data_IF_465422813724
#
_entry.id   IF_465422813724
#
_cell.length_a   1.000
_cell.length_b   1.000
_cell.length_c   1.000
_cell.angle_alpha   90.00
_cell.angle_beta   90.00
_cell.angle_gamma   90.00
#
_symmetry.space_group_name_H-M   'P 1'
#
loop_
_entity.id
_entity.type
_entity.pdbx_description
1 polymer ?
#
# COMPACT_ATOMS: atom_id res chain seq x y z
N UNK A 1 -59.48 25.47 -12.90
CA UNK A 1 -60.09 24.16 -13.83
C UNK A 1 -59.30 23.58 -12.27
N UNK A 2 -60.01 21.94 -12.45
CA UNK A 2 -60.00 20.58 -11.48
C UNK A 2 -60.60 20.83 -10.42
N UNK A 3 -61.79 19.89 -10.88
CA UNK A 3 -62.60 19.92 -9.52
C UNK A 3 -63.54 18.43 -9.76
N UNK A 4 -63.32 17.62 -8.55
CA UNK A 4 -63.10 16.19 -7.91
C UNK A 4 -64.82 15.54 -8.73
N UNK A 5 -64.89 14.51 -8.92
CA UNK A 5 -66.06 13.62 -9.39
C UNK A 5 -65.97 12.64 -8.66
N UNK A 6 -66.84 12.43 -7.56
CA UNK A 6 -67.20 10.79 -7.54
C UNK A 6 -68.80 10.96 -6.72
N UNK A 7 -69.87 9.78 -7.31
CA UNK A 7 -70.11 8.89 -6.88
C UNK A 7 -70.00 7.77 -6.96
N UNK A 8 -69.88 6.36 -6.37
CA UNK A 8 -70.60 4.82 -5.51
C UNK A 8 -72.05 4.38 -6.38
N UNK A 9 -71.77 2.94 -6.73
CA UNK A 9 -72.63 1.80 -6.49
C UNK A 9 -72.32 0.58 -7.25
N UNK A 10 -72.49 -0.41 -6.88
CA UNK A 10 -73.40 -1.04 -5.84
C UNK A 10 -73.06 -2.50 -5.54
N UNK A 11 -74.02 -3.09 -4.60
CA UNK A 11 -74.05 -4.56 -3.76
C UNK A 11 -74.19 -5.39 -4.61
N UNK A 12 -74.13 -6.53 -4.31
CA UNK A 12 -75.14 -7.99 -4.09
C UNK A 12 -73.66 -9.14 -3.47
N UNK A 13 -73.91 -9.86 -2.04
CA UNK A 13 -74.97 -10.55 -1.87
C UNK A 13 -74.48 -11.79 -1.96
N UNK A 14 -73.62 -13.57 -1.87
CA UNK A 14 -74.42 -14.65 -1.70
C UNK A 14 -73.28 -14.92 -0.68
N UNK A 15 -74.35 -16.27 0.31
CA UNK A 15 -74.32 -16.52 1.73
C UNK A 15 -73.99 -18.19 1.47
N UNK A 16 -73.39 -19.48 2.31
CA UNK A 16 -73.98 -20.63 2.22
C UNK A 16 -73.06 -21.01 3.65
N UNK A 17 -73.54 -20.87 5.29
CA UNK A 17 -73.98 -22.12 5.34
C UNK A 17 -73.20 -23.60 5.63
N UNK A 18 -73.07 -23.88 6.39
CA UNK A 18 -73.63 -25.07 8.00
C UNK A 18 -72.90 -25.76 8.88
N UNK A 19 -73.31 -25.65 9.87
CA UNK A 19 -72.93 -26.60 11.13
C UNK A 19 -71.76 -27.47 11.85
N UNK A 20 -71.42 -27.20 13.31
CA UNK A 20 -72.11 -27.77 14.47
C UNK A 20 -71.66 -29.27 14.39
N UNK A 21 -70.88 -29.36 15.79
CA UNK A 21 -70.87 -30.43 16.73
C UNK A 21 -69.56 -30.72 17.35
N UNK A 22 -69.79 -30.54 18.93
CA UNK A 22 -68.75 -31.11 19.95
C UNK A 22 -68.57 -32.64 20.32
N UNK A 23 -67.28 -32.47 21.00
CA UNK A 23 -67.01 -33.83 22.02
C UNK A 23 -66.70 -34.84 21.59
N UNK A 24 -65.34 -35.57 21.71
CA UNK A 24 -64.97 -35.92 23.17
C UNK A 24 -63.56 -36.54 22.89
N UNK A 25 -62.91 -36.22 24.70
CA UNK A 25 -61.71 -36.60 25.11
C UNK A 25 -60.91 -38.12 24.76
N UNK A 26 -59.81 -37.96 24.15
CA UNK A 26 -58.43 -38.94 24.51
C UNK A 26 -57.08 -38.57 24.32
N UNK A 27 -56.70 -38.08 25.33
CA UNK A 27 -54.79 -38.47 25.83
C UNK A 27 -53.85 -39.22 24.79
N UNK A 28 -53.37 -38.06 24.34
CA UNK A 28 -51.38 -38.02 25.00
C UNK A 28 -50.65 -37.21 25.49
N UNK A 29 -50.46 -36.93 26.56
CA UNK A 29 -49.32 -35.59 26.97
C UNK A 29 -47.94 -35.59 26.36
N UNK A 30 -47.30 -34.91 27.22
CA UNK A 30 -46.92 -33.80 26.90
C UNK A 30 -44.93 -33.50 26.77
N UNK A 31 -44.47 -32.30 27.29
CA UNK A 31 -44.65 -30.54 27.35
C UNK A 31 -43.79 -29.91 26.78
N UNK A 32 -44.19 -28.70 26.27
CA UNK A 32 -42.90 -27.77 26.34
C UNK A 32 -43.52 -26.57 27.09
N UNK A 33 -42.73 -26.92 28.64
CA UNK A 33 -43.02 -25.54 29.15
C UNK A 33 -42.35 -24.35 28.79
N UNK A 34 -42.93 -23.15 28.26
CA UNK A 34 -42.56 -22.01 28.48
C UNK A 34 -41.79 -21.88 29.77
N UNK A 35 -40.66 -21.69 29.71
CA UNK A 35 -39.81 -20.57 30.92
C UNK A 35 -39.49 -19.21 30.37
N UNK A 36 -40.33 -18.30 30.24
CA UNK A 36 -40.11 -17.08 29.96
C UNK A 36 -39.82 -16.45 31.61
N UNK A 37 -38.10 -17.33 31.98
CA UNK A 37 -37.67 -16.23 32.92
C UNK A 37 -36.27 -16.48 32.16
N UNK A 38 -35.59 -15.14 32.66
CA UNK A 38 -34.56 -14.57 32.67
C UNK A 38 -34.00 -14.27 31.07
N UNK A 39 -35.06 -13.15 30.87
CA UNK A 39 -34.42 -11.95 29.99
C UNK A 39 -33.77 -10.78 31.14
N UNK A 40 -32.81 -11.67 31.96
CA UNK A 40 -31.53 -10.83 32.93
C UNK A 40 -30.77 -10.32 31.92
N UNK A 41 -30.84 -8.84 31.78
CA UNK A 41 -29.89 -7.98 31.67
C UNK A 41 -28.39 -8.28 31.63
N UNK A 42 -27.79 -8.86 30.25
CA UNK A 42 -26.96 -8.39 29.69
C UNK A 42 -26.91 -7.73 29.37
N UNK A 43 -26.10 -6.53 29.84
CA UNK A 43 -25.50 -5.68 28.46
C UNK A 43 -24.23 -6.40 27.82
N UNK A 44 -25.02 -6.16 26.70
CA UNK A 44 -24.29 -6.60 25.31
C UNK A 44 -23.31 -5.88 25.14
N UNK A 45 -22.02 -5.96 25.79
CA UNK A 45 -20.85 -5.05 25.46
C UNK A 45 -20.57 -4.59 24.39
N UNK A 46 -21.06 -4.19 23.26
CA UNK A 46 -20.41 -4.39 21.72
C UNK A 46 -18.63 -4.56 22.29
N UNK A 47 -18.62 -6.02 21.51
CA UNK A 47 -17.26 -6.71 21.63
C UNK A 47 -16.21 -5.74 20.84
N UNK A 48 -15.56 -4.65 21.26
CA UNK A 48 -14.77 -3.63 20.66
C UNK A 48 -13.45 -4.39 20.32
N UNK A 49 -12.98 -4.70 19.48
CA UNK A 49 -11.59 -5.10 19.46
C UNK A 49 -10.43 -4.27 20.18
N UNK A 50 -9.52 -5.51 20.97
CA UNK A 50 -8.39 -4.44 21.79
C UNK A 50 -7.52 -3.74 21.18
N UNK A 51 -7.32 -2.77 21.34
CA UNK A 51 -6.05 -2.40 20.89
C UNK A 51 -4.60 -2.99 20.26
N UNK A 52 -4.22 -3.90 21.08
CA UNK A 52 -3.63 -5.47 20.59
C UNK A 52 -4.10 -5.89 19.42
N UNK A 53 -5.17 -5.87 19.37
CA UNK A 53 -6.05 -6.61 18.33
C UNK A 53 -5.72 -5.73 16.62
N UNK A 54 -6.43 -4.82 17.06
CA UNK A 54 -6.42 -4.00 16.17
C UNK A 54 -5.08 -3.69 15.49
N UNK A 55 -4.30 -3.67 15.71
CA UNK A 55 -2.68 -3.55 15.47
C UNK A 55 -2.30 -4.70 15.11
N UNK A 56 -2.26 -5.89 15.88
CA UNK A 56 -2.15 -7.03 14.48
C UNK A 56 -3.23 -7.23 13.16
N UNK A 57 -4.69 -7.06 13.16
CA UNK A 57 -4.96 -6.72 12.29
C UNK A 57 -4.67 -6.00 11.33
N UNK A 58 -4.16 -4.63 11.54
CA UNK A 58 -3.72 -3.47 10.66
C UNK A 58 -2.40 -4.31 10.07
N UNK A 59 -1.25 -4.87 10.84
CA UNK A 59 -0.10 -5.73 10.31
C UNK A 59 -0.65 -6.45 9.24
N UNK A 60 -1.38 -7.76 9.42
CA UNK A 60 -1.71 -8.69 8.63
C UNK A 60 -2.36 -8.26 7.44
N UNK A 61 -3.63 -7.42 7.10
CA UNK A 61 -3.66 -6.25 6.59
C UNK A 61 -2.45 -5.83 5.51
N UNK A 62 -1.55 -4.93 6.06
CA UNK A 62 -0.53 -4.20 5.06
C UNK A 62 0.15 -5.66 4.61
N UNK A 63 0.57 -6.31 5.66
CA UNK A 63 1.34 -7.90 4.55
C UNK A 63 0.67 -8.86 3.85
N UNK A 64 -0.98 -8.69 3.77
CA UNK A 64 -1.29 -9.03 2.42
C UNK A 64 -1.20 -7.80 1.35
N UNK A 65 -1.62 -6.91 1.95
CA UNK A 65 -1.17 -5.71 0.78
C UNK A 65 -0.17 -5.84 -0.13
N UNK A 66 1.00 -5.73 0.59
CA UNK A 66 2.59 -6.04 0.61
C UNK A 66 2.71 -6.98 -0.55
N UNK A 67 2.22 -8.58 -0.22
CA UNK A 67 2.17 -9.33 -0.87
C UNK A 67 1.30 -9.76 -2.78
N UNK A 68 0.65 -8.70 -2.21
CA UNK A 68 -0.38 -8.41 -3.36
C UNK A 68 0.31 -7.92 -4.29
N UNK A 69 1.12 -6.88 -3.88
CA UNK A 69 2.00 -6.03 -5.02
C UNK A 69 3.11 -6.94 -5.32
N UNK A 70 3.58 -7.99 -4.96
CA UNK A 70 4.76 -8.44 -5.56
C UNK A 70 4.20 -9.40 -6.43
N UNK A 71 3.20 -9.88 -6.31
CA UNK A 71 2.60 -11.03 -7.25
C UNK A 71 2.21 -10.18 -8.70
N UNK A 72 1.39 -8.48 -8.43
CA UNK A 72 0.86 -7.77 -9.59
C UNK A 72 2.20 -7.55 -10.36
N UNK A 73 3.43 -6.79 -9.38
CA UNK A 73 4.75 -7.28 -10.23
C UNK A 73 5.41 -7.83 -11.01
N UNK A 74 5.06 -8.93 -10.48
CA UNK A 74 5.29 -10.54 -11.13
C UNK A 74 4.70 -10.54 -12.37
N UNK A 75 2.80 -10.41 -12.29
CA UNK A 75 2.24 -10.43 -13.61
C UNK A 75 2.93 -8.84 -14.77
N UNK A 76 3.53 -8.19 -14.18
CA UNK A 76 3.57 -7.58 -14.66
C UNK A 76 5.06 -7.69 -15.65
N UNK A 77 5.57 -8.03 -15.36
CA UNK A 77 6.90 -8.34 -15.76
C UNK A 77 6.11 -9.66 -17.00
N UNK A 78 5.50 -10.52 -17.10
CA UNK A 78 5.29 -11.98 -17.69
C UNK A 78 4.27 -11.43 -18.57
N UNK A 79 3.14 -9.89 -18.43
CA UNK A 79 2.55 -9.62 -19.64
C UNK A 79 3.37 -8.49 -20.51
N UNK A 80 4.39 -8.15 -19.93
CA UNK A 80 5.33 -8.07 -21.09
C UNK A 80 6.50 -8.40 -21.68
N UNK A 81 6.67 -9.64 -21.14
CA UNK A 81 7.29 -10.43 -21.80
C UNK A 81 6.97 -11.48 -22.86
N UNK A 82 4.65 -11.68 -22.51
CA UNK A 82 4.10 -12.28 -23.40
C UNK A 82 4.09 -11.19 -24.39
N UNK A 83 3.99 -10.09 -24.01
CA UNK A 83 3.79 -8.92 -25.45
C UNK A 83 5.10 -8.73 -26.35
N UNK A 84 6.48 -8.97 -25.70
CA UNK A 84 7.58 -9.35 -26.61
C UNK A 84 7.53 -10.65 -27.62
N UNK A 85 7.10 -11.18 -26.95
CA UNK A 85 7.05 -12.78 -27.73
C UNK A 85 6.05 -12.50 -28.88
N UNK A 86 5.02 -12.01 -28.86
CA UNK A 86 4.15 -12.09 -29.38
C UNK A 86 4.24 -10.97 -31.00
N UNK A 87 5.42 -10.47 -30.98
CA UNK A 87 5.98 -9.74 -31.48
C UNK A 87 6.84 -10.15 -32.96
N UNK A 88 7.28 -11.82 -32.47
CA UNK A 88 7.82 -12.65 -32.98
C UNK A 88 7.34 -13.67 -34.28
N UNK A 89 7.82 -14.75 -34.63
CA UNK A 89 7.48 -15.64 -34.90
C UNK A 89 7.61 -16.73 -33.84
N UNK A 90 6.40 -17.36 -33.60
CA UNK A 90 6.65 -18.20 -32.44
C UNK A 90 5.22 -19.17 -32.81
N UNK A 91 5.59 -20.63 -32.40
CA UNK A 91 4.62 -21.68 -32.70
C UNK A 91 3.18 -21.60 -32.08
N UNK A 92 2.67 -22.29 -32.13
CA UNK A 92 0.90 -22.52 -31.61
C UNK A 92 1.15 -22.96 -30.39
N UNK A 93 2.02 -23.96 -29.80
CA UNK A 93 2.03 -24.45 -28.57
C UNK A 93 3.00 -23.57 -27.59
N UNK A 94 3.79 -22.72 -28.33
CA UNK A 94 4.50 -21.58 -27.44
C UNK A 94 3.37 -20.71 -26.98
N UNK A 95 2.33 -20.51 -27.91
CA UNK A 95 1.67 -19.72 -27.95
C UNK A 95 0.09 -19.92 -26.86
N UNK A 96 -0.12 -21.40 -26.73
CA UNK A 96 -0.79 -21.83 -25.84
C UNK A 96 -0.38 -21.71 -24.10
N UNK A 97 1.40 -22.11 -24.68
CA UNK A 97 2.25 -22.26 -23.07
C UNK A 97 1.81 -20.50 -22.93
N UNK A 98 1.97 -20.05 -23.33
CA UNK A 98 1.90 -18.19 -23.16
C UNK A 98 0.93 -17.55 -22.04
N UNK A 99 -0.36 -17.87 -23.10
CA UNK A 99 -1.49 -17.95 -22.61
C UNK A 99 -1.47 -18.54 -21.30
N UNK A 100 -1.86 -19.82 -21.06
CA UNK A 100 -1.93 -20.65 -19.79
C UNK A 100 -0.86 -19.94 -18.47
N UNK A 101 0.31 -19.63 -18.93
CA UNK A 101 1.18 -18.93 -18.06
C UNK A 101 0.74 -17.61 -17.46
N UNK A 102 -0.09 -16.57 -18.32
CA UNK A 102 -0.28 -15.45 -18.03
C UNK A 102 -1.48 -15.68 -17.35
N UNK A 103 -2.44 -16.36 -17.60
CA UNK A 103 -3.55 -16.67 -17.30
C UNK A 103 -3.13 -17.09 -15.53
N UNK A 104 -2.29 -18.06 -15.56
CA UNK A 104 -2.30 -18.60 -14.25
C UNK A 104 -1.32 -17.42 -13.02
N UNK A 105 -0.94 -16.68 -14.00
CA UNK A 105 -0.03 -15.28 -13.35
C UNK A 105 -1.30 -14.16 -12.98
N UNK A 106 -2.21 -14.37 -13.70
CA UNK A 106 -3.67 -13.46 -13.23
C UNK A 106 -4.26 -13.45 -12.27
N UNK A 107 -4.37 -15.23 -12.24
CA UNK A 107 -4.99 -15.85 -11.05
C UNK A 107 -4.56 -15.57 -9.47
N UNK A 108 -3.41 -15.86 -10.06
CA UNK A 108 -2.44 -15.94 -8.40
C UNK A 108 -2.60 -14.20 -8.03
N UNK A 109 -2.58 -13.10 -8.73
CA UNK A 109 -2.89 -11.68 -8.32
C UNK A 109 -4.58 -11.55 -7.78
N UNK A 110 -5.49 -12.68 -8.49
CA UNK A 110 -6.88 -12.31 -8.52
C UNK A 110 -7.13 -13.30 -6.37
N UNK A 111 -6.41 -14.41 -6.64
CA UNK A 111 -6.63 -15.24 -5.15
C UNK A 111 -6.02 -14.11 -4.24
N UNK A 112 -4.92 -13.69 -4.53
CA UNK A 112 -4.45 -12.71 -3.35
C UNK A 112 -4.99 -11.64 -2.74
N UNK A 113 -5.52 -10.70 -4.20
CA UNK A 113 -6.95 -10.07 -3.48
C UNK A 113 -7.76 -10.58 -3.10
N UNK A 114 -8.76 -11.33 -2.90
CA UNK A 114 -9.67 -11.75 -2.29
C UNK A 114 -8.86 -12.08 -0.69
N UNK A 115 -7.75 -12.55 -0.49
CA UNK A 115 -6.74 -12.60 0.88
C UNK A 115 -6.73 -10.82 1.28
N UNK A 116 -6.95 -9.95 0.55
CA UNK A 116 -6.75 -8.76 0.84
C UNK A 116 -7.94 -7.82 1.81
N UNK A 117 -9.21 -8.84 0.30
CA UNK A 117 -10.96 -8.62 1.33
C UNK A 117 -11.14 -9.23 1.97
N UNK A 118 -10.34 -10.04 2.86
CA UNK A 118 -10.68 -11.00 4.03
C UNK A 118 -10.48 -9.58 5.18
N UNK A 119 -8.96 -8.91 5.08
CA UNK A 119 -8.92 -8.56 6.30
C UNK A 119 -9.48 -7.06 6.56
N UNK A 120 -9.57 -6.35 5.00
CA UNK A 120 -9.62 -4.73 4.84
C UNK A 120 -10.44 -4.46 3.76
N UNK A 121 -11.25 -3.43 3.54
CA UNK A 121 -11.58 -3.26 2.25
C UNK A 121 -10.56 -2.55 1.53
N UNK A 122 -10.41 -3.20 0.05
CA UNK A 122 -8.96 -2.61 -0.90
C UNK A 122 -9.49 -1.28 -0.69
N UNK A 123 -8.28 -1.15 -1.00
CA UNK A 123 -7.95 0.55 -1.74
C UNK A 123 -8.50 0.44 -3.00
N UNK A 124 -8.68 2.13 -3.41
CA UNK A 124 -9.24 1.90 -4.72
C UNK A 124 -8.09 1.45 -5.81
N UNK A 125 -6.70 2.20 -5.16
CA UNK A 125 -5.83 1.23 -6.19
C UNK A 125 -5.56 0.38 -6.45
N UNK A 126 -5.80 -0.84 -5.22
CA UNK A 126 -5.81 -2.00 -5.53
C UNK A 126 -6.85 -3.01 -6.25
N UNK A 127 -7.54 -1.82 -6.26
CA UNK A 127 -8.78 -2.29 -7.36
C UNK A 127 -8.61 -2.20 -8.72
N UNK A 128 -7.98 -0.96 -8.94
CA UNK A 128 -7.83 -0.76 -10.05
C UNK A 128 -6.53 -1.44 -11.00
N UNK A 129 -5.56 -1.89 -10.33
CA UNK A 129 -4.89 -2.90 -10.32
C UNK A 129 -5.12 -3.99 -10.93
N UNK A 130 -6.58 -4.74 -10.09
CA UNK A 130 -6.99 -6.11 -10.44
C UNK A 130 -7.90 -5.78 -11.94
N UNK A 131 -8.28 -4.44 -12.25
CA UNK A 131 -9.18 -4.24 -13.63
C UNK A 131 -8.37 -4.39 -14.57
N UNK A 132 -7.33 -3.97 -14.43
CA UNK A 132 -6.43 -3.65 -15.31
C UNK A 132 -5.66 -5.11 -15.68
N UNK A 133 -5.24 -5.83 -14.36
CA UNK A 133 -4.48 -6.91 -14.55
C UNK A 133 -5.95 -7.80 -15.22
N UNK A 134 -6.95 -7.96 -15.60
CA UNK A 134 -7.74 -8.66 -15.81
C UNK A 134 -7.92 -8.22 -17.31
N UNK A 135 -7.74 -7.27 -17.71
CA UNK A 135 -8.26 -6.72 -18.91
C UNK A 135 -7.08 -6.63 -20.03
N UNK A 136 -5.94 -6.08 -19.69
CA UNK A 136 -4.12 -6.81 -20.41
C UNK A 136 -4.53 -7.70 -20.66
N UNK A 137 -4.66 -8.90 -19.80
CA UNK A 137 -4.52 -10.49 -19.96
C UNK A 137 -5.47 -10.66 -21.13
N UNK A 138 -6.31 -10.30 -20.95
CA UNK A 138 -7.72 -10.48 -21.73
C UNK A 138 -7.76 -10.29 -23.06
N UNK A 139 -6.99 -9.05 -23.28
CA UNK A 139 -6.24 -8.42 -24.92
C UNK A 139 -5.09 -9.22 -24.92
N UNK A 140 -3.72 -9.45 -24.38
CA UNK A 140 -3.44 -10.36 -25.28
C UNK A 140 -3.53 -11.71 -25.42
N UNK A 141 -4.53 -12.21 -24.35
CA UNK A 141 -4.85 -13.83 -24.44
C UNK A 141 -5.55 -13.61 -25.90
N UNK A 142 -6.21 -12.48 -26.39
CA UNK A 142 -7.46 -12.64 -27.73
C UNK A 142 -6.80 -12.59 -28.55
N UNK A 143 -5.16 -11.75 -28.49
CA UNK A 143 -4.24 -11.44 -30.41
C UNK A 143 -3.54 -12.44 -29.74
N UNK A 144 -3.40 -13.59 -28.58
CA UNK A 144 -3.04 -14.83 -28.73
C UNK A 144 -3.75 -15.73 -29.91
N UNK A 145 -5.49 -15.92 -29.39
CA UNK A 145 -6.08 -16.97 -29.76
C UNK A 145 -6.11 -16.08 -31.56
N UNK A 146 -6.46 -15.27 -32.20
CA UNK A 146 -6.47 -14.95 -33.37
C UNK A 146 -5.32 -15.29 -34.44
N UNK A 147 -3.94 -15.67 -33.42
CA UNK A 147 -3.21 -16.09 -34.11
C UNK A 147 -3.18 -17.85 -34.13
N UNK A 148 -3.39 -17.78 -32.84
CA UNK A 148 -3.85 -19.49 -33.02
C UNK A 148 -4.88 -20.17 -33.97
N UNK A 149 -6.04 -19.29 -34.21
CA UNK A 149 -6.85 -19.67 -35.08
C UNK A 149 -7.01 -19.78 -36.47
N UNK A 150 -6.01 -19.20 -36.81
CA UNK A 150 -4.91 -19.52 -38.72
C UNK A 150 -5.85 -18.99 -39.49
N UNK A 151 -7.06 -17.93 -38.99
CA UNK A 151 -8.11 -17.63 -39.93
C UNK A 151 -7.21 -16.67 -40.61
N UNK A 152 -5.90 -15.79 -41.10
CA UNK A 152 -4.99 -15.55 -41.83
C UNK A 152 -3.92 -15.86 -42.94
N UNK A 153 -4.27 -17.48 -42.38
CA UNK A 153 -2.83 -18.18 -43.20
C UNK A 153 -1.62 -18.08 -43.12
N UNK A 154 -1.24 -17.01 -42.78
CA UNK A 154 0.32 -16.22 -42.88
C UNK A 154 0.59 -15.30 -41.55
N UNK A 155 1.66 -14.90 -41.00
CA UNK A 155 1.84 -14.60 -39.55
C UNK A 155 1.69 -12.78 -40.20
N UNK A 156 0.86 -12.13 -40.01
CA UNK A 156 0.58 -10.92 -40.07
C UNK A 156 1.44 -10.23 -38.80
N UNK A 157 2.65 -9.82 -39.23
CA UNK A 157 3.44 -9.20 -38.05
C UNK A 157 2.83 -7.95 -37.47
N UNK A 158 2.28 -6.93 -38.91
CA UNK A 158 1.58 -5.38 -38.86
C UNK A 158 0.28 -5.74 -37.39
N UNK A 159 -0.95 -6.68 -38.43
CA UNK A 159 -1.62 -6.59 -37.81
C UNK A 159 -1.47 -6.35 -35.80
N UNK A 160 -0.72 -7.97 -35.52
CA UNK A 160 -0.27 -8.17 -34.27
C UNK A 160 0.39 -6.91 -33.58
N UNK A 161 1.31 -6.06 -34.13
CA UNK A 161 2.08 -4.75 -33.67
C UNK A 161 0.79 -3.80 -33.81
N UNK A 162 -0.24 -3.78 -34.77
CA UNK A 162 -1.47 -2.69 -34.67
C UNK A 162 -2.11 -3.08 -33.26
N UNK A 163 -2.42 -4.46 -32.57
CA UNK A 163 -2.89 -4.99 -31.83
C UNK A 163 -2.18 -4.03 -30.51
N UNK A 164 -1.11 -4.56 -30.52
CA UNK A 164 -0.49 -4.44 -29.37
C UNK A 164 0.33 -2.76 -29.03
N UNK A 165 -0.14 -2.05 -30.13
CA UNK A 165 -0.51 -0.60 -30.24
C UNK A 165 -1.69 -0.40 -29.73
N UNK A 166 -2.77 -0.67 -30.11
CA UNK A 166 -4.20 -0.09 -29.53
C UNK A 166 -4.25 -0.75 -27.99
N UNK A 167 -3.65 -1.64 -27.47
CA UNK A 167 -3.81 -2.33 -26.11
C UNK A 167 -2.61 -1.32 -24.83
N UNK A 168 -1.94 -0.70 -26.09
CA UNK A 168 -0.98 0.40 -24.80
C UNK A 168 -1.83 2.25 -24.80
N UNK A 169 -2.54 2.42 -25.61
CA UNK A 169 -3.83 3.42 -26.26
C UNK A 169 -5.22 3.32 -24.68
N UNK A 170 -4.97 2.03 -24.26
CA UNK A 170 -5.81 1.94 -23.26
C UNK A 170 -5.55 2.59 -22.07
N UNK A 171 -6.58 3.03 -21.00
CA UNK A 171 -5.94 3.96 -19.86
C UNK A 171 -5.83 2.69 -18.84
N UNK A 172 -6.35 1.40 -18.92
CA UNK A 172 -6.18 0.91 -18.22
C UNK A 172 -4.54 -0.21 -18.18
N UNK A 173 -4.07 0.01 -19.27
CA UNK A 173 -2.63 -0.60 -19.88
C UNK A 173 -1.59 0.34 -19.43
N UNK A 174 -1.51 1.87 -19.48
CA UNK A 174 -0.92 2.68 -19.23
C UNK A 174 -0.18 2.69 -18.07
N UNK A 175 -0.83 2.00 -17.04
CA UNK A 175 0.07 1.95 -15.38
C UNK A 175 0.94 0.76 -15.59
N UNK A 176 1.01 -0.32 -16.67
CA UNK A 176 1.60 -1.82 -16.73
C UNK A 176 2.38 -1.41 -17.95
N UNK A 177 2.13 -0.56 -18.48
CA UNK A 177 3.74 -0.43 -19.71
C UNK A 177 4.09 0.75 -19.77
N UNK A 178 3.80 2.12 -18.93
CA UNK A 178 4.13 3.48 -19.09
C UNK A 178 5.04 3.74 -18.45
N UNK A 179 6.28 3.25 -18.25
CA UNK A 179 7.68 3.24 -17.57
C UNK A 179 8.87 3.26 -19.04
N UNK A 180 8.57 2.74 -19.87
CA UNK A 180 9.40 2.18 -21.54
C UNK A 180 8.69 2.37 -22.46
N UNK A 181 7.77 3.41 -22.97
CA UNK A 181 7.46 3.95 -23.86
C UNK A 181 7.09 4.92 -24.03
N UNK A 182 8.67 5.76 -24.92
CA UNK A 182 8.72 6.84 -25.03
C UNK A 182 7.72 7.55 -25.82
N UNK A 183 7.30 8.38 -26.19
CA UNK A 183 5.96 8.70 -26.35
C UNK A 183 5.82 9.05 -27.59
N UNK A 184 6.26 8.30 -28.73
CA UNK A 184 6.85 8.56 -30.23
C UNK A 184 5.82 8.93 -31.17
N UNK A 185 4.38 8.89 -30.45
CA UNK A 185 3.54 9.35 -31.56
C UNK A 185 2.34 10.27 -31.13
N UNK A 186 2.51 11.78 -30.88
CA UNK A 186 1.45 12.73 -30.99
C UNK A 186 2.32 14.07 -30.89
N UNK A 187 2.83 13.86 -31.91
CA UNK A 187 3.04 15.20 -32.81
C UNK A 187 1.58 15.88 -33.45
N UNK A 188 0.65 15.61 -32.90
CA UNK A 188 -0.43 16.29 -33.57
C UNK A 188 -1.42 16.78 -32.63
N UNK A 189 -1.88 18.10 -32.38
CA UNK A 189 -3.35 18.43 -31.83
C UNK A 189 -4.05 17.32 -30.52
N UNK A 190 -3.59 17.49 -29.75
CA UNK A 190 -4.81 18.25 -28.37
C UNK A 190 -3.90 18.31 -27.13
N UNK A 191 -3.71 19.13 -26.25
CA UNK A 191 -3.15 19.50 -25.20
C UNK A 191 -4.56 19.09 -24.16
N UNK A 192 -4.70 17.39 -23.81
CA UNK A 192 -5.91 17.51 -22.87
C UNK A 192 -4.91 17.17 -21.51
N UNK A 193 -5.41 18.23 -20.42
CA UNK A 193 -4.75 18.67 -19.69
C UNK A 193 -4.80 17.39 -19.06
N UNK A 194 -3.73 16.92 -18.19
CA UNK A 194 -3.60 16.43 -17.20
C UNK A 194 -4.01 16.85 -15.98
N UNK A 195 -5.43 16.77 -15.36
CA UNK A 195 -5.74 17.50 -14.17
C UNK A 195 -4.55 18.52 -13.10
N UNK A 196 -4.47 19.67 -13.64
CA UNK A 196 -3.82 20.30 -12.69
C UNK A 196 -3.83 19.63 -11.24
N UNK A 197 -5.13 19.59 -10.99
CA UNK A 197 -5.31 19.47 -9.68
C UNK A 197 -4.62 18.16 -8.77
N UNK A 198 -4.89 16.96 -9.89
CA UNK A 198 -3.94 15.98 -9.28
C UNK A 198 -2.38 15.89 -9.08
N UNK A 199 -2.13 16.49 -10.10
CA UNK A 199 -0.29 16.80 -9.86
C UNK A 199 -0.02 18.06 -8.70
N UNK A 200 -1.11 18.98 -8.77
CA UNK A 200 -0.87 19.90 -7.37
C UNK A 200 -1.55 18.75 -5.81
N UNK A 201 -2.14 17.90 -5.94
CA UNK A 201 -2.44 17.21 -5.19
C UNK A 201 -1.44 16.72 -4.23
N UNK A 202 -0.66 15.82 -5.24
CA UNK A 202 0.69 14.74 -5.30
C UNK A 202 1.47 15.59 -4.74
N UNK A 203 1.72 16.78 -5.07
CA UNK A 203 3.09 17.50 -4.24
C UNK A 203 2.66 18.33 -3.41
N UNK A 204 1.53 18.23 -2.55
CA UNK A 204 0.64 18.67 -1.64
C UNK A 204 1.18 17.69 -0.64
N UNK A 205 0.65 16.80 -0.70
CA UNK A 205 0.99 15.54 -0.09
C UNK A 205 2.31 15.29 0.47
N UNK A 206 3.11 15.65 -0.73
CA UNK A 206 4.46 14.88 -0.68
C UNK A 206 5.09 16.09 0.49
N UNK A 207 4.98 17.23 0.26
CA UNK A 207 5.45 18.74 1.07
C UNK A 207 5.26 18.27 2.36
N UNK A 208 3.79 18.33 2.74
CA UNK A 208 3.19 17.99 4.15
C UNK A 208 3.74 16.57 4.90
N UNK A 209 4.18 15.67 4.13
CA UNK A 209 4.86 14.81 4.64
C UNK A 209 6.58 14.74 4.99
N UNK A 210 6.47 15.34 4.13
CA UNK A 210 8.08 15.95 4.49
C UNK A 210 8.16 16.98 5.48
N UNK A 211 7.28 17.94 5.69
CA UNK A 211 7.18 18.83 6.36
C UNK A 211 6.70 18.10 8.44
N UNK A 212 5.94 17.34 8.09
CA UNK A 212 5.74 16.32 9.51
C UNK A 212 6.51 15.41 9.64
N UNK A 213 8.15 15.01 8.87
CA UNK A 213 8.98 14.67 9.16
C UNK A 213 10.12 15.35 9.73
N UNK A 214 10.56 16.42 9.14
CA UNK A 214 11.21 17.64 9.65
C UNK A 214 10.51 18.21 11.19
N UNK A 215 9.01 18.48 11.27
CA UNK A 215 9.14 18.61 12.65
C UNK A 215 8.85 17.56 13.90
N UNK A 216 8.68 16.28 13.61
CA UNK A 216 9.03 15.30 14.36
C UNK A 216 10.73 15.24 14.48
N UNK A 217 11.48 15.42 13.28
CA UNK A 217 13.03 15.40 14.16
C UNK A 217 13.61 16.68 14.91
N UNK A 218 12.52 18.02 14.65
CA UNK A 218 12.65 19.27 15.46
C UNK A 218 12.32 18.67 17.14
N UNK A 219 11.28 18.07 17.22
CA UNK A 219 10.58 18.18 18.38
C UNK A 219 11.21 16.21 19.10
N UNK A 220 12.03 15.82 18.51
CA UNK A 220 12.83 15.29 19.12
C UNK A 220 14.05 15.56 19.50
N UNK A 221 14.72 16.77 18.60
CA UNK A 221 16.20 17.69 19.28
C UNK A 221 15.63 18.42 19.98
N UNK A 222 14.39 19.04 20.34
CA UNK A 222 13.87 19.75 21.50
C UNK A 222 14.19 18.95 22.62
N UNK A 223 13.40 17.68 22.41
CA UNK A 223 13.36 17.06 23.82
C UNK A 223 14.31 16.30 24.38
N UNK A 224 15.27 16.11 23.64
CA UNK A 224 16.83 15.59 24.01
C UNK A 224 17.54 17.13 24.38
N UNK A 225 17.64 18.22 24.00
CA UNK A 225 17.79 19.29 24.40
C UNK A 225 16.97 19.83 26.03
N UNK A 226 15.87 19.91 25.87
CA UNK A 226 15.18 19.93 27.42
C UNK A 226 15.75 18.59 28.40
N UNK A 227 15.84 17.80 27.98
CA UNK A 227 16.74 16.40 28.83
C UNK A 227 18.04 16.72 29.35
N UNK A 228 19.31 17.32 28.21
CA UNK A 228 20.33 18.01 28.92
C UNK A 228 19.89 18.95 29.47
N UNK A 229 19.27 19.96 29.65
CA UNK A 229 19.12 21.00 30.30
C UNK A 229 18.99 20.47 31.98
N UNK A 230 17.79 19.57 32.30
CA UNK A 230 17.45 19.04 33.50
C UNK A 230 18.70 18.41 34.42
N UNK A 231 19.61 17.73 33.14
CA UNK A 231 20.48 17.23 33.76
C UNK A 231 21.56 17.92 34.06
N UNK A 232 21.99 19.09 33.54
CA UNK A 232 23.20 20.24 33.71
C UNK A 232 22.46 20.85 34.92
N UNK A 233 20.98 21.16 35.08
CA UNK A 233 20.89 22.03 35.94
C UNK A 233 20.46 21.21 37.64
N UNK A 234 20.42 19.56 37.67
CA UNK A 234 20.78 18.62 38.47
C UNK A 234 21.81 18.57 38.96
N UNK A 235 23.09 18.82 38.18
CA UNK A 235 24.23 18.85 38.59
C UNK A 235 24.61 19.56 39.13
N UNK A 236 24.07 20.87 38.42
CA UNK A 236 24.45 22.28 39.39
C UNK A 236 24.02 22.04 40.96
N UNK A 237 22.42 21.68 40.87
CA UNK A 237 21.75 21.15 42.45
C UNK A 237 22.86 20.54 43.41
N UNK A 238 23.37 19.60 42.88
CA UNK A 238 24.56 18.39 43.65
C UNK A 238 25.75 18.95 43.84
N UNK A 239 26.08 20.00 43.18
CA UNK A 239 27.32 20.97 43.52
C UNK A 239 27.11 21.45 44.72
N UNK A 240 25.82 22.11 44.76
CA UNK A 240 25.32 23.24 45.55
C UNK A 240 25.36 22.81 47.30
N UNK A 241 24.44 21.44 47.07
CA UNK A 241 24.24 20.17 48.17
C UNK A 241 25.55 19.60 48.98
N UNK A 242 26.64 19.21 48.06
CA UNK A 242 27.63 19.12 48.41
C UNK A 242 28.28 19.72 49.14
N UNK A 243 28.57 21.12 48.78
CA UNK A 243 29.45 22.12 49.15
C UNK A 243 28.88 23.03 50.44
N UNK A 244 27.40 22.59 50.25
CA UNK A 244 26.71 23.27 51.54
C UNK A 244 26.76 21.97 52.90
N UNK A 245 26.96 20.54 52.06
CA UNK A 245 27.45 19.51 53.37
C UNK A 245 28.78 19.94 53.81
N UNK A 246 29.64 19.95 53.33
CA UNK A 246 30.95 20.36 53.69
C UNK A 246 31.28 21.61 54.19
N UNK A 247 30.35 22.67 54.31
CA UNK A 247 30.77 23.78 55.07
C UNK A 247 29.89 23.36 56.75
N UNK A 248 28.99 22.30 56.73
CA UNK A 248 28.39 22.21 57.31
C UNK A 248 29.41 20.43 58.51
N UNK A 249 30.67 20.27 57.53
CA UNK A 249 31.19 19.17 58.39
C UNK A 249 32.72 19.61 58.55
N UNK A 250 32.98 20.75 59.02
CA UNK A 250 34.50 20.60 59.78
C UNK A 250 34.18 20.27 61.03
N UNK A 251 34.51 19.16 61.47
CA UNK A 251 35.33 18.50 62.61
C UNK A 251 35.51 17.32 62.19
N UNK A 252 37.08 16.90 62.56
CA UNK A 252 37.62 15.73 62.27
C UNK A 252 38.17 14.67 61.30
N UNK A 253 39.49 15.42 60.34
CA UNK A 253 40.34 14.47 59.89
C UNK A 253 40.35 12.73 59.82
N UNK A 254 40.25 12.06 58.67
CA UNK A 254 41.21 11.08 58.93
C UNK A 254 41.45 10.45 57.25
N UNK A 255 42.00 10.77 56.68
CA UNK A 255 42.76 10.13 55.10
C UNK A 255 42.34 8.28 55.10
N UNK A 256 41.38 8.05 53.58
CA UNK A 256 41.44 6.97 53.19
C UNK A 256 41.07 6.63 51.21
N UNK A 257 41.79 6.72 50.98
CA UNK A 257 42.26 6.67 49.27
C UNK A 257 41.10 4.96 48.74
N UNK A 258 40.45 5.00 47.74
CA UNK A 258 40.40 4.07 46.84
C UNK A 258 40.62 4.82 45.47
N UNK A 259 41.40 3.63 44.64
CA UNK A 259 41.58 3.71 43.51
C UNK A 259 40.56 3.78 42.49
N UNK A 260 40.30 4.32 41.65
CA UNK A 260 39.63 3.85 40.20
C UNK A 260 40.34 4.26 38.98
N UNK A 261 40.60 3.89 38.31
CA UNK A 261 41.31 4.24 36.76
C UNK A 261 39.38 4.59 36.59
N UNK A 262 39.33 5.71 35.95
CA UNK A 262 38.35 6.02 34.70
C UNK A 262 39.63 6.64 34.15
N UNK A 263 40.10 6.55 33.01
CA UNK A 263 40.43 7.29 32.01
C UNK A 263 39.55 8.84 31.37
N UNK A 264 40.22 9.97 31.65
CA UNK A 264 39.48 11.14 31.39
C UNK A 264 40.83 11.26 29.81
N UNK A 265 40.59 11.48 29.01
CA UNK A 265 41.47 12.11 28.02
C UNK A 265 41.82 13.69 28.46
N UNK A 266 42.97 14.21 28.58
CA UNK A 266 43.05 15.23 28.69
C UNK A 266 42.28 16.37 27.52
N UNK A 267 41.62 17.11 28.10
CA UNK A 267 41.36 18.48 27.82
C UNK A 267 42.30 19.32 26.66
N UNK A 268 42.86 18.51 25.73
CA UNK A 268 43.59 19.09 24.80
C UNK A 268 43.83 18.28 23.36
N UNK A 269 42.61 17.75 22.86
CA UNK A 269 42.49 16.69 21.77
C UNK A 269 42.47 17.82 20.51
N UNK A 270 43.84 18.07 19.96
CA UNK A 270 44.12 18.82 18.60
C UNK A 270 42.95 18.63 17.94
N UNK A 271 42.27 20.30 17.81
CA UNK A 271 41.98 20.32 16.35
C UNK A 271 42.30 19.63 15.06
N UNK A 272 43.78 19.47 15.16
CA UNK A 272 44.16 18.48 14.21
C UNK A 272 43.46 17.34 13.93
N UNK A 273 43.85 16.64 15.05
CA UNK A 273 42.69 14.76 14.76
C UNK A 273 41.48 15.16 14.73
N UNK A 274 40.90 16.16 14.80
CA UNK A 274 39.42 16.61 14.69
C UNK A 274 38.96 16.44 13.19
N UNK A 275 40.00 17.17 13.04
CA UNK A 275 40.16 18.05 10.85
C UNK A 275 40.63 16.69 10.34
N UNK A 276 41.19 15.64 10.91
CA UNK A 276 41.52 14.40 10.21
C UNK A 276 40.77 13.49 10.13
N UNK A 277 40.18 13.42 11.08
CA UNK A 277 39.21 12.16 11.53
C UNK A 277 38.01 12.51 10.47
N UNK A 278 37.50 13.94 10.11
CA UNK A 278 36.57 14.66 9.78
C UNK A 278 37.17 14.27 7.94
N UNK A 279 38.22 14.64 7.79
CA UNK A 279 38.57 14.12 5.82
C UNK A 279 38.44 12.88 5.63
N UNK A 280 39.16 11.89 6.92
CA UNK A 280 39.25 10.25 6.50
C UNK A 280 37.60 10.15 7.05
N UNK A 281 36.97 11.00 7.44
CA UNK A 281 35.08 10.20 7.21
C UNK A 281 34.80 10.41 6.16
N UNK A 282 34.78 12.42 5.23
CA UNK A 282 34.79 12.32 3.81
C UNK A 282 35.63 11.41 2.43
N UNK A 283 36.73 10.76 2.70
CA UNK A 283 37.40 10.17 1.79
C UNK A 283 36.76 8.74 1.78
N UNK A 284 36.51 7.98 2.75
CA UNK A 284 35.75 6.72 2.93
C UNK A 284 34.36 6.49 2.07
N UNK A 285 33.63 7.79 2.50
CA UNK A 285 32.30 7.89 1.88
C UNK A 285 32.01 8.58 0.48
N UNK A 286 33.21 8.73 -0.33
CA UNK A 286 32.95 9.10 -1.71
C UNK A 286 33.34 8.36 -2.71
N UNK A 287 32.31 8.18 -3.34
CA UNK A 287 32.18 7.45 -4.51
C UNK A 287 33.24 7.74 -5.69
N UNK A 288 33.87 6.55 -5.89
CA UNK A 288 34.95 6.84 -7.15
C UNK A 288 34.58 7.68 -8.29
N UNK A 289 35.13 9.03 -8.66
CA UNK A 289 34.69 9.66 -9.44
C UNK A 289 34.24 8.98 -10.59
N UNK A 290 33.33 9.35 -11.62
CA UNK A 290 32.89 8.78 -12.33
C UNK A 290 33.98 8.84 -13.87
N UNK A 291 34.33 7.74 -14.52
CA UNK A 291 35.35 7.22 -15.51
C UNK A 291 34.89 9.01 -16.40
N UNK A 292 35.61 10.25 -16.91
CA UNK A 292 35.02 10.87 -17.67
C UNK A 292 34.46 10.20 -19.09
N UNK A 293 33.64 10.60 -19.67
CA UNK A 293 33.08 9.81 -21.02
C UNK A 293 33.68 10.14 -22.06
N UNK A 294 34.98 9.46 -22.56
CA UNK A 294 35.75 9.53 -23.59
C UNK A 294 34.95 8.86 -24.95
N UNK A 295 34.57 9.93 -25.75
CA UNK A 295 33.97 9.35 -27.18
C UNK A 295 34.95 8.90 -27.80
N UNK A 296 34.47 7.53 -28.01
CA UNK A 296 35.98 6.60 -28.96
C UNK A 296 35.07 6.50 -30.48
N UNK A 297 33.88 7.45 -30.65
CA UNK A 297 33.41 7.45 -31.89
C UNK A 297 34.42 8.67 -32.65
N UNK A 298 34.48 8.03 -34.06
CA UNK A 298 35.68 8.94 -34.94
C UNK A 298 34.19 10.01 -35.22
N UNK A 299 34.69 11.15 -34.84
CA UNK A 299 33.12 12.40 -35.05
C UNK A 299 32.51 12.73 -36.54
N UNK A 300 33.31 11.91 -37.36
CA UNK A 300 32.73 12.19 -38.88
C UNK A 300 31.09 11.41 -38.83
N UNK A 301 31.09 10.60 -38.29
CA UNK A 301 29.58 9.53 -38.58
C UNK A 301 29.35 10.29 -37.75
N UNK A 302 28.21 11.51 -37.21
CA UNK A 302 27.14 11.98 -36.42
C UNK A 302 26.65 12.69 -36.91
N UNK A 303 26.63 13.16 -38.16
CA UNK A 303 26.18 14.26 -39.12
C UNK A 303 25.49 13.31 -40.01
N UNK A 304 24.36 12.69 -39.48
CA UNK A 304 23.10 12.36 -40.51
C UNK A 304 22.12 12.52 -40.00
#
# INVERSE_FOLDING_TARGET
>A
MQGRGSPVRKMEVSASMSLQRDTDVEQTEPPYEGKDEEELRRSVRKRIPTDRMLVYQGEEAQKAEKRFGHLYDQWKVEARKAREQLKSDISESELATLIDTLEKERDNVMNRYEKVRVHKTPSSETRRRIDACEAVTKDIVKIAFERISGIDGHFDDARVRQGLCELLDRDYARSVYGSTVSNSRSSSTSSVPISQSTARSMVLLLEEKQRRDLDAQKEELERLRAGKEIRAARARLDVYNQEANIKSADNHHVKQTPNNKTSSPPPNADVSYLAQAVQDSMTLNRLPTPEPTVFNGDPIHFIE
#
